data_IF_501121756513
#
_entry.id   IF_501121756513
#
_cell.length_a   1.000
_cell.length_b   1.000
_cell.length_c   1.000
_cell.angle_alpha   90.00
_cell.angle_beta   90.00
_cell.angle_gamma   90.00
#
_symmetry.space_group_name_H-M   'P 1'
#
loop_
_entity.id
_entity.type
_entity.pdbx_description
1 polymer ?
#
# COMPACT_ATOMS: atom_id res chain seq x y z
N UNK A 1 -7.12 -7.22 -3.87
CA UNK A 1 -8.03 -5.86 -4.07
C UNK A 1 -8.67 -5.88 -5.22
N UNK A 2 -8.03 -5.26 -6.45
CA UNK A 2 -8.57 -5.40 -7.53
C UNK A 2 -9.53 -5.86 -8.28
N UNK A 3 -9.39 -7.59 -7.89
CA UNK A 3 -9.85 -8.36 -8.83
C UNK A 3 -11.28 -8.68 -8.50
N UNK A 4 -11.58 -8.48 -7.14
CA UNK A 4 -13.01 -8.17 -6.75
C UNK A 4 -14.27 -7.50 -7.78
N UNK A 5 -13.30 -6.20 -7.93
CA UNK A 5 -13.94 -5.06 -8.29
C UNK A 5 -14.16 -5.39 -9.98
N UNK A 6 -13.37 -5.55 -10.41
CA UNK A 6 -12.99 -6.15 -11.76
C UNK A 6 -14.16 -7.06 -12.16
N UNK A 7 -13.97 -8.48 -11.38
CA UNK A 7 -14.78 -9.65 -11.51
C UNK A 7 -15.96 -9.39 -11.38
N UNK A 8 -16.72 -8.42 -10.84
CA UNK A 8 -17.98 -8.05 -10.20
C UNK A 8 -18.30 -7.15 -11.88
N UNK A 9 -17.73 -6.45 -12.18
CA UNK A 9 -17.85 -5.17 -13.49
C UNK A 9 -17.88 -6.02 -14.65
N UNK A 10 -17.45 -6.97 -14.20
CA UNK A 10 -17.26 -8.19 -16.06
C UNK A 10 -18.22 -9.03 -15.96
N UNK A 11 -18.67 -9.37 -14.48
CA UNK A 11 -20.07 -10.00 -14.47
C UNK A 11 -21.33 -9.65 -14.17
N UNK A 12 -21.20 -8.16 -14.57
CA UNK A 12 -22.20 -7.01 -14.65
C UNK A 12 -23.14 -6.95 -13.01
N UNK A 13 -22.18 -6.95 -12.67
CA UNK A 13 -22.83 -6.91 -10.83
C UNK A 13 -22.41 -5.70 -10.25
N UNK A 14 -23.59 -5.18 -9.64
CA UNK A 14 -23.16 -3.80 -8.48
C UNK A 14 -22.00 -4.03 -7.66
N UNK A 15 -21.32 -3.35 -7.27
CA UNK A 15 -20.52 -3.29 -6.09
C UNK A 15 -21.38 -2.62 -4.73
N UNK A 16 -21.03 -3.35 -3.63
CA UNK A 16 -21.80 -2.78 -2.29
C UNK A 16 -21.38 -1.25 -2.27
N UNK A 17 -22.70 -0.89 -2.07
CA UNK A 17 -22.85 0.69 -1.59
C UNK A 17 -22.64 1.11 -0.18
N UNK A 18 -22.70 0.47 0.76
CA UNK A 18 -22.71 0.69 2.17
C UNK A 18 -20.89 0.41 2.69
N UNK A 19 -20.20 0.75 1.92
CA UNK A 19 -18.75 0.28 2.50
C UNK A 19 -17.93 0.54 1.13
N UNK A 20 -16.96 1.51 1.96
CA UNK A 20 -16.23 1.74 0.58
C UNK A 20 -15.16 0.44 0.29
N UNK A 21 -14.85 0.22 -1.01
CA UNK A 21 -14.03 -0.88 -2.09
C UNK A 21 -13.44 -0.45 -2.36
N UNK A 22 -12.16 -0.69 -1.65
CA UNK A 22 -10.32 0.17 -1.67
C UNK A 22 -9.91 -0.62 -3.69
N UNK A 23 -10.65 -1.47 -3.75
CA UNK A 23 -10.43 -2.22 -5.52
C UNK A 23 -11.02 -1.35 -6.76
N UNK A 24 -10.03 -1.47 -7.65
CA UNK A 24 -10.17 -0.57 -8.61
C UNK A 24 -10.76 -1.47 -10.07
N UNK A 25 -11.01 -1.13 -10.82
CA UNK A 25 -11.76 -1.98 -11.96
C UNK A 25 -9.98 -2.11 -13.10
N UNK A 26 -9.62 -3.13 -13.23
CA UNK A 26 -8.79 -3.33 -13.93
C UNK A 26 -9.13 -4.20 -15.40
N UNK A 27 -10.54 -3.70 -15.96
CA UNK A 27 -10.59 -4.32 -17.23
C UNK A 27 -9.90 -3.49 -18.62
N UNK A 28 -9.77 -2.20 -18.65
CA UNK A 28 -8.65 -1.50 -19.26
C UNK A 28 -7.27 -1.82 -19.67
N UNK A 29 -6.55 -2.19 -18.64
CA UNK A 29 -5.37 -2.61 -18.83
C UNK A 29 -5.05 -4.52 -19.14
N UNK A 30 -6.15 -5.10 -18.35
CA UNK A 30 -6.44 -6.38 -18.90
C UNK A 30 -6.66 -6.90 -20.16
N UNK A 31 -7.38 -5.76 -20.96
CA UNK A 31 -7.87 -6.11 -22.24
C UNK A 31 -6.81 -5.27 -23.14
N UNK A 32 -5.59 -4.48 -22.75
CA UNK A 32 -4.73 -3.82 -23.36
C UNK A 32 -5.67 -2.62 -23.96
N UNK A 33 -6.79 -2.15 -23.25
CA UNK A 33 -7.64 -0.70 -23.47
C UNK A 33 -6.96 0.54 -22.96
N UNK A 34 -6.30 0.34 -22.08
CA UNK A 34 -5.42 1.56 -21.77
C UNK A 34 -4.52 1.30 -20.07
N UNK A 35 -4.35 2.25 -19.68
CA UNK A 35 -3.31 2.09 -18.29
C UNK A 35 -3.74 1.90 -16.97
N UNK A 36 -3.39 1.67 -15.65
CA UNK A 36 -3.89 0.84 -14.77
C UNK A 36 -4.47 2.38 -14.47
N UNK A 37 -5.60 2.22 -13.92
CA UNK A 37 -6.15 3.02 -12.91
C UNK A 37 -5.54 3.27 -11.27
N UNK A 38 -4.97 2.56 -11.11
CA UNK A 38 -4.24 2.61 -10.03
C UNK A 38 -3.00 3.61 -10.10
N UNK A 39 -3.10 4.62 -9.09
CA UNK A 39 -1.34 5.43 -8.66
C UNK A 39 -0.69 5.09 -8.11
N UNK A 40 -1.37 4.18 -7.37
CA UNK A 40 -0.65 4.62 -5.82
C UNK A 40 -0.53 3.03 -5.41
N UNK A 41 0.39 2.78 -4.37
CA UNK A 41 -0.05 1.04 -3.73
C UNK A 41 0.12 1.57 -2.04
N UNK A 42 -0.29 1.37 -1.26
CA UNK A 42 -0.08 1.24 0.63
C UNK A 42 0.84 0.07 0.78
N UNK A 43 1.24 -0.58 1.34
CA UNK A 43 2.45 -1.42 2.04
C UNK A 43 1.82 -1.58 3.34
N UNK A 44 1.20 -2.13 4.13
CA UNK A 44 0.96 -1.99 5.49
C UNK A 44 1.33 -3.59 6.52
N UNK A 45 1.90 -2.92 8.09
CA UNK A 45 1.99 -4.03 8.33
C UNK A 45 0.78 -3.50 9.83
N UNK A 46 0.08 -4.88 9.72
CA UNK A 46 -0.84 -4.12 11.04
C UNK A 46 -1.48 -3.00 10.22
N UNK A 47 -1.53 -1.97 11.30
CA UNK A 47 -2.32 -0.67 10.80
C UNK A 47 -1.62 0.40 10.45
N UNK A 48 -0.15 0.49 10.49
CA UNK A 48 1.02 1.45 10.35
C UNK A 48 0.94 1.18 8.85
N UNK A 49 1.18 2.10 7.94
CA UNK A 49 1.87 2.27 6.62
C UNK A 49 3.28 1.85 6.69
N UNK A 50 3.78 1.12 6.18
CA UNK A 50 5.02 1.03 6.06
C UNK A 50 6.07 1.61 4.78
N UNK A 51 5.09 1.48 3.86
CA UNK A 51 5.82 2.10 2.35
C UNK A 51 5.31 2.39 1.55
N UNK A 52 5.12 3.59 0.90
CA UNK A 52 4.39 3.76 -0.50
C UNK A 52 4.60 3.45 -1.55
N UNK A 53 4.18 3.18 -2.93
CA UNK A 53 4.59 3.29 -4.23
C UNK A 53 3.65 4.34 -4.75
N UNK A 54 4.17 5.66 -5.38
CA UNK A 54 3.38 5.90 -6.65
C UNK A 54 4.36 5.96 -8.01
N UNK A 55 3.77 4.93 -8.73
CA UNK A 55 4.31 5.02 -10.63
C UNK A 55 5.75 3.98 -10.09
N UNK A 56 6.69 4.76 -10.48
CA UNK A 56 7.49 4.16 -10.60
C UNK A 56 8.68 3.82 -9.16
N UNK A 57 8.55 4.95 -8.54
CA UNK A 57 9.30 5.49 -6.72
C UNK A 57 8.42 4.30 -6.11
N UNK A 58 9.01 4.04 -4.87
CA UNK A 58 8.60 3.42 -3.91
C UNK A 58 9.54 3.65 -2.90
N UNK A 59 8.91 4.35 -1.61
CA UNK A 59 9.27 5.03 -0.36
C UNK A 59 9.22 4.28 0.67
N UNK A 60 9.96 3.71 2.02
CA UNK A 60 10.05 2.95 2.91
C UNK A 60 10.26 4.25 4.34
N UNK A 61 8.88 4.07 4.79
CA UNK A 61 9.13 4.91 6.39
C UNK A 61 9.26 4.59 7.23
N UNK A 62 8.95 2.89 7.33
CA UNK A 62 9.15 2.10 8.03
C UNK A 62 10.27 0.49 7.55
N UNK A 63 10.95 0.22 8.15
CA UNK A 63 11.54 -1.23 7.73
C UNK A 63 11.67 -2.62 9.10
N UNK A 64 11.81 -3.80 8.60
CA UNK A 64 11.91 -4.44 9.72
C UNK A 64 12.37 -5.79 8.91
N UNK A 65 12.92 -6.75 9.30
CA UNK A 65 13.71 -7.53 8.57
C UNK A 65 13.43 -8.84 8.57
N UNK A 66 11.75 -9.12 8.49
CA UNK A 66 11.10 -10.18 8.11
C UNK A 66 10.01 -10.25 9.62
N UNK A 67 9.29 -11.45 9.33
CA UNK A 67 8.61 -11.89 10.65
C UNK A 67 8.95 -12.96 11.85
N UNK A 68 8.84 -12.53 13.08
CA UNK A 68 9.20 -12.94 14.17
C UNK A 68 10.10 -12.20 15.43
N UNK A 69 9.52 -12.72 17.21
CA UNK A 69 9.86 -12.02 17.86
C UNK A 69 11.26 -11.73 17.62
N UNK A 70 11.56 -10.40 18.54
CA UNK A 70 12.76 -10.21 18.45
C UNK A 70 13.36 -9.13 17.45
N UNK A 71 12.74 -9.02 16.21
CA UNK A 71 13.09 -8.47 15.35
C UNK A 71 12.76 -6.82 15.56
N UNK A 72 13.54 -5.72 15.05
CA UNK A 72 13.50 -4.40 15.51
C UNK A 72 12.77 -3.87 13.95
N UNK A 73 11.75 -2.70 14.61
CA UNK A 73 11.37 -2.16 13.64
C UNK A 73 12.34 -0.89 13.55
N UNK A 74 12.93 -0.81 12.18
CA UNK A 74 13.76 1.11 12.17
C UNK A 74 12.72 1.92 11.58
N UNK A 75 12.20 3.33 11.96
CA UNK A 75 11.58 3.92 11.38
C UNK A 75 13.17 4.77 10.62
N UNK A 76 12.29 4.97 9.62
CA UNK A 76 13.11 5.69 8.01
C UNK A 76 13.22 7.22 8.17
N UNK A 77 14.16 8.04 8.60
CA UNK A 77 13.60 9.55 8.84
C UNK A 77 15.21 10.45 8.18
N UNK A 78 14.99 10.75 6.79
CA UNK A 78 14.02 10.73 5.73
C UNK A 78 13.84 8.99 5.64
N UNK A 79 12.58 9.01 4.88
CA UNK A 79 12.35 7.43 4.29
C UNK A 79 13.11 7.02 3.14
N UNK A 80 13.75 5.56 3.06
CA UNK A 80 14.12 5.57 2.29
C UNK A 80 13.39 5.36 0.75
N UNK A 81 14.19 5.70 -0.43
CA UNK A 81 13.54 5.98 -1.70
C UNK A 81 14.10 4.82 -2.91
N UNK A 82 13.57 4.19 -3.45
CA UNK A 82 13.79 3.16 -4.91
C UNK A 82 12.79 3.41 -6.09
N UNK A 83 13.79 3.56 -7.19
CA UNK A 83 13.03 3.36 -8.35
C UNK A 83 12.71 1.51 -8.91
N UNK A 84 11.95 1.15 -8.79
CA UNK A 84 11.20 0.00 -9.15
C UNK A 84 11.52 -0.81 -10.62
N UNK A 85 11.63 0.43 -11.65
CA UNK A 85 11.66 0.17 -12.75
C UNK A 85 12.73 0.08 -13.62
N UNK A 86 14.39 0.39 -12.24
CA UNK A 86 15.45 0.13 -12.66
C UNK A 86 16.06 -0.47 -11.46
N UNK A 87 15.68 -0.37 -10.30
CA UNK A 87 15.88 -1.45 -8.97
C UNK A 87 14.52 -2.29 -8.47
N UNK A 88 14.29 -3.36 -9.22
CA UNK A 88 13.11 -3.94 -8.69
C UNK A 88 13.29 -4.70 -7.15
N UNK A 89 14.56 -4.90 -6.81
CA UNK A 89 15.84 -5.49 -5.39
C UNK A 89 15.61 -4.36 -4.66
N UNK A 90 15.50 -3.57 -4.66
CA UNK A 90 15.41 -2.16 -3.96
C UNK A 90 16.55 -2.07 -2.98
N UNK A 91 17.94 -1.78 -4.24
CA UNK A 91 19.54 -1.77 -3.41
C UNK A 91 20.03 -0.85 -3.26
N UNK A 92 19.08 0.35 -4.05
CA UNK A 92 20.15 1.39 -3.88
C UNK A 92 19.27 2.50 -3.53
N UNK A 93 19.42 3.64 -2.36
CA UNK A 93 18.72 4.01 -1.86
C UNK A 93 18.65 5.37 -2.70
N UNK A 94 17.78 6.24 -3.06
CA UNK A 94 17.87 7.35 -4.08
C UNK A 94 17.53 8.73 -3.32
N UNK A 95 17.20 8.46 -1.88
CA UNK A 95 16.66 9.84 -1.03
C UNK A 95 17.30 10.28 -1.10
N UNK A 96 18.93 10.78 -0.97
CA UNK A 96 19.32 11.60 -1.08
C UNK A 96 19.24 12.88 -2.44
N UNK A 97 19.42 12.13 -3.51
CA UNK A 97 19.52 12.31 -5.21
C UNK A 97 18.25 12.92 -5.31
N UNK A 98 17.23 12.59 -4.85
CA UNK A 98 15.68 12.91 -5.34
C UNK A 98 14.76 13.50 -3.54
N UNK A 99 15.20 14.73 -3.48
CA UNK A 99 14.69 15.27 -2.15
C UNK A 99 13.36 15.64 -2.44
N UNK A 100 12.73 16.07 -3.73
CA UNK A 100 11.80 16.26 -4.18
C UNK A 100 10.62 15.37 -4.23
N UNK A 101 10.97 13.85 -4.78
CA UNK A 101 10.00 13.30 -4.31
C UNK A 101 9.86 12.53 -2.89
N UNK A 102 11.16 12.75 -2.26
CA UNK A 102 10.78 12.28 -1.11
C UNK A 102 9.61 12.93 0.17
N UNK A 103 9.50 14.65 -0.45
CA UNK A 103 8.62 14.96 0.41
C UNK A 103 7.52 14.96 -0.62
N UNK A 104 7.56 14.62 -1.39
CA UNK A 104 5.76 14.68 -2.48
C UNK A 104 5.36 12.94 -1.71
N UNK A 105 6.13 11.86 -1.30
CA UNK A 105 5.79 10.65 -1.04
C UNK A 105 5.83 10.81 0.60
N UNK A 106 6.01 11.38 1.63
CA UNK A 106 5.65 12.38 2.95
C UNK A 106 4.09 12.53 2.77
N UNK A 107 3.97 13.40 1.97
CA UNK A 107 2.87 14.42 1.91
C UNK A 107 1.54 12.97 1.54
N UNK A 108 1.90 12.41 0.42
CA UNK A 108 1.13 11.54 0.41
C UNK A 108 0.67 10.39 1.53
N UNK A 109 2.10 10.25 2.14
CA UNK A 109 1.36 9.20 3.32
C UNK A 109 0.56 9.90 4.39
N UNK A 110 0.73 10.84 4.42
CA UNK A 110 -0.37 11.81 5.67
C UNK A 110 -1.51 12.14 5.22
N UNK A 111 -1.34 12.52 4.12
CA UNK A 111 -3.06 12.41 3.15
C UNK A 111 -3.56 11.01 3.18
N UNK A 112 -2.89 9.88 2.80
CA UNK A 112 -3.29 8.74 2.90
C UNK A 112 -4.08 8.27 4.05
N UNK A 113 -2.67 8.61 5.52
CA UNK A 113 -3.02 8.12 6.22
C UNK A 113 -4.37 8.98 7.12
N UNK A 114 -5.17 10.21 6.91
CA UNK A 114 -5.55 10.39 7.43
C UNK A 114 -7.05 10.44 6.95
N UNK A 115 -7.38 9.58 5.79
CA UNK A 115 -8.39 9.25 5.35
C UNK A 115 -8.60 7.29 5.52
N UNK A 116 -7.97 6.92 6.52
CA UNK A 116 -7.82 5.89 6.81
C UNK A 116 -8.29 5.92 8.40
N UNK A 117 -9.86 5.07 8.12
CA UNK A 117 -11.07 4.76 9.35
C UNK A 117 -10.03 3.27 9.72
N UNK A 118 -9.55 3.47 10.64
CA UNK A 118 -9.06 2.35 11.92
C UNK A 118 -10.21 1.70 12.75
N UNK A 119 -10.43 0.60 12.07
CA UNK A 119 -11.86 -0.57 12.57
C UNK A 119 -11.05 -1.13 14.20
N UNK A 120 -11.67 -1.83 14.40
CA UNK A 120 -11.32 -2.45 15.48
C UNK A 120 -10.71 -4.21 15.11
N UNK A 121 -8.98 -4.39 15.36
CA UNK A 121 -7.98 -5.36 15.35
C UNK A 121 -8.90 -6.48 15.46
N UNK A 122 -9.83 -7.16 15.01
CA UNK A 122 -9.72 -8.56 15.06
C UNK A 122 -9.21 -9.40 15.11
N UNK A 123 -8.25 -9.90 14.49
CA UNK A 123 -6.89 -10.60 14.53
C UNK A 123 -6.19 -10.53 15.80
N UNK A 124 -6.50 -9.67 16.89
CA UNK A 124 -5.96 -9.71 18.35
C UNK A 124 -7.30 -10.11 19.39
N UNK A 125 -8.73 -10.33 18.42
CA UNK A 125 -9.25 -10.61 20.16
C UNK A 125 -8.93 -11.70 20.03
N UNK A 126 -8.81 -12.29 21.19
CA UNK A 126 -8.71 -13.91 21.43
C UNK A 126 -10.54 -14.32 21.85
N UNK A 127 -10.76 -15.29 21.49
CA UNK A 127 -12.36 -15.84 21.17
C UNK A 127 -11.89 -16.30 22.37
N UNK A 128 -12.98 -16.29 22.96
CA UNK A 128 -13.32 -16.83 24.19
C UNK A 128 -13.30 -18.37 24.02
N UNK A 129 -12.46 -19.01 25.03
CA UNK A 129 -12.07 -20.28 24.51
C UNK A 129 -13.59 -21.13 25.76
N UNK A 130 -14.20 -21.80 24.95
CA UNK A 130 -15.32 -22.48 25.47
C UNK A 130 -14.38 -23.91 26.24
N UNK A 131 -14.90 -23.36 27.42
CA UNK A 131 -14.56 -25.00 28.24
C UNK A 131 -15.50 -25.79 28.20
#
# INVERSE_FOLDING_TARGET
MDLFTTVAKLAGAALPADRVIDGLDLRAPLFSEGPSPRQNMLYFRGTKIYAIRQGQYKAHFSTKPGFGPGLVETVQDPPLLFDLSRDPGEQTNLASDHPGIVTEMIRLRAEQQAGLTQGTDQLVEQLPVNQ
#
